data_IF_740872928894
#
_entry.id   IF_740872928894
#
_cell.length_a   1.000
_cell.length_b   1.000
_cell.length_c   1.000
_cell.angle_alpha   90.00
_cell.angle_beta   90.00
_cell.angle_gamma   90.00
#
_symmetry.space_group_name_H-M   'P 1'
#
loop_
_entity.id
_entity.type
_entity.pdbx_description
1 polymer ?
#
# COMPACT_ATOMS: atom_id res chain seq x y z
N UNK A 1 36.92 -4.00 30.86
CA UNK A 1 35.30 -4.07 30.18
C UNK A 1 34.58 -2.51 30.21
N UNK A 2 34.58 -1.64 29.40
CA UNK A 2 34.13 -0.74 29.48
C UNK A 2 33.05 -0.75 27.98
N UNK A 3 31.75 -0.63 28.82
CA UNK A 3 30.43 -1.19 27.54
C UNK A 3 29.24 0.16 27.83
N UNK A 4 29.76 0.96 26.87
CA UNK A 4 29.26 1.93 25.74
C UNK A 4 27.65 2.26 26.74
N UNK A 5 28.20 3.00 27.84
CA UNK A 5 26.72 4.00 27.89
C UNK A 5 26.54 4.93 26.89
N UNK A 6 25.29 5.32 26.28
CA UNK A 6 24.73 6.47 25.73
C UNK A 6 25.60 7.54 25.17
N UNK A 7 26.20 7.64 23.97
CA UNK A 7 27.15 8.60 24.16
C UNK A 7 26.00 9.94 23.45
N UNK A 8 25.90 10.68 24.74
CA UNK A 8 24.94 11.56 24.19
C UNK A 8 25.11 12.44 22.85
N UNK A 9 26.50 12.32 22.48
CA UNK A 9 26.58 13.31 21.04
C UNK A 9 26.69 12.32 19.77
N UNK A 10 26.34 11.05 20.08
CA UNK A 10 25.68 10.03 19.15
C UNK A 10 24.69 10.39 18.87
N UNK A 11 23.64 10.54 19.71
CA UNK A 11 22.25 10.88 19.91
C UNK A 11 21.99 11.83 18.60
N UNK A 12 22.64 13.50 19.32
CA UNK A 12 22.52 14.04 19.07
C UNK A 12 23.05 14.19 17.51
N UNK A 13 23.42 13.17 16.78
CA UNK A 13 24.21 13.34 15.43
C UNK A 13 23.35 12.61 14.68
N UNK A 14 22.70 11.44 15.05
CA UNK A 14 21.57 11.14 14.96
C UNK A 14 20.54 11.87 14.80
N UNK A 15 19.80 12.58 15.59
CA UNK A 15 18.96 13.82 15.68
C UNK A 15 19.14 14.71 14.35
N UNK A 16 20.50 15.14 14.51
CA UNK A 16 20.86 16.23 13.37
C UNK A 16 20.90 15.60 12.11
N UNK A 17 21.39 14.02 11.92
CA UNK A 17 20.96 13.57 10.35
C UNK A 17 19.46 13.15 9.81
N UNK A 18 18.78 13.14 11.10
CA UNK A 18 17.38 13.19 10.64
C UNK A 18 17.09 14.35 10.42
N UNK A 19 17.30 15.08 10.99
CA UNK A 19 17.12 16.95 10.62
C UNK A 19 17.66 16.78 8.88
N UNK A 20 19.08 16.61 9.00
CA UNK A 20 18.92 17.22 7.63
C UNK A 20 18.78 16.54 6.50
N UNK A 21 18.81 14.82 6.92
CA UNK A 21 17.70 14.47 6.18
C UNK A 21 16.01 14.68 5.81
N UNK A 22 15.79 14.93 7.01
CA UNK A 22 14.48 15.75 7.18
C UNK A 22 14.28 17.09 6.25
N UNK A 23 15.70 17.90 5.93
CA UNK A 23 15.16 18.70 4.77
C UNK A 23 14.54 18.70 3.53
N UNK A 24 13.49 18.06 3.83
CA UNK A 24 12.86 18.31 2.09
C UNK A 24 10.90 17.59 3.04
N UNK A 25 10.98 17.94 4.60
CA UNK A 25 9.81 17.77 6.07
C UNK A 25 8.52 18.57 5.46
N UNK A 26 8.38 18.63 3.85
CA UNK A 26 7.09 19.53 3.47
C UNK A 26 6.43 19.00 4.14
N UNK A 27 5.67 19.41 5.10
CA UNK A 27 4.22 18.11 6.00
C UNK A 27 3.95 17.58 4.51
N UNK A 28 4.31 16.05 4.56
CA UNK A 28 4.20 15.29 3.04
C UNK A 28 2.78 14.95 3.63
N UNK A 29 1.76 15.56 2.56
CA UNK A 29 -0.05 15.08 2.60
C UNK A 29 0.55 13.63 2.69
N UNK A 30 -0.48 12.90 2.95
CA UNK A 30 -0.61 11.63 3.50
C UNK A 30 -1.97 10.95 3.05
N UNK A 31 -2.25 9.65 2.81
CA UNK A 31 -3.39 9.00 2.30
C UNK A 31 -3.44 8.48 3.54
N UNK A 32 -4.57 8.45 4.54
CA UNK A 32 -4.97 7.80 5.96
C UNK A 32 -5.61 6.39 5.18
N UNK A 33 -5.50 5.40 6.10
CA UNK A 33 -6.36 4.11 5.18
C UNK A 33 -7.79 4.55 5.90
N UNK A 34 -7.87 5.24 6.99
CA UNK A 34 -9.20 5.37 7.77
C UNK A 34 -9.22 4.08 8.90
N UNK A 35 -8.74 3.49 9.18
CA UNK A 35 -8.73 2.40 10.16
C UNK A 35 -7.22 2.70 11.12
N UNK A 36 -7.60 2.62 12.42
CA UNK A 36 -6.86 3.58 13.08
C UNK A 36 -5.59 2.76 13.22
N UNK A 37 -5.25 1.54 13.78
CA UNK A 37 -4.52 0.24 14.14
C UNK A 37 -3.96 0.29 12.86
N UNK A 38 -4.19 0.58 11.59
CA UNK A 38 -3.24 0.48 10.11
C UNK A 38 -2.63 2.18 10.27
N UNK A 39 -3.45 3.09 10.44
CA UNK A 39 -2.73 4.10 10.10
C UNK A 39 -1.90 4.90 11.29
N UNK A 40 -2.30 3.68 12.53
CA UNK A 40 -1.01 4.24 13.82
C UNK A 40 0.60 3.50 13.27
N UNK A 41 0.47 2.21 12.29
CA UNK A 41 1.56 1.79 12.58
C UNK A 41 2.49 2.41 11.07
N UNK A 42 2.05 3.53 10.36
CA UNK A 42 2.49 4.37 9.44
C UNK A 42 2.77 5.56 9.70
N UNK A 43 4.23 6.24 9.47
CA UNK A 43 4.62 6.86 10.18
C UNK A 43 3.61 8.60 9.64
N UNK A 44 2.82 9.46 10.19
CA UNK A 44 2.39 10.49 9.73
C UNK A 44 0.81 9.82 9.67
N UNK A 45 0.34 8.79 10.21
CA UNK A 45 -0.95 8.32 9.73
C UNK A 45 -1.45 7.69 8.30
N UNK A 46 -0.92 7.13 7.43
CA UNK A 46 -0.76 6.81 6.19
C UNK A 46 0.08 6.73 5.36
N UNK A 47 -0.06 6.14 3.95
CA UNK A 47 0.54 6.08 2.92
C UNK A 47 1.07 7.70 2.38
N UNK A 48 2.30 8.27 2.16
CA UNK A 48 3.03 9.07 1.74
C UNK A 48 2.74 9.69 0.53
N UNK A 49 2.61 10.81 0.20
CA UNK A 49 2.59 11.67 -0.72
C UNK A 49 3.71 11.87 -1.14
N UNK A 50 4.34 11.95 -2.64
CA UNK A 50 6.17 12.13 -3.00
C UNK A 50 6.82 11.03 -2.25
N UNK A 51 6.49 10.16 -2.38
CA UNK A 51 6.59 8.95 -1.50
C UNK A 51 6.84 7.58 -2.76
N UNK A 52 7.51 6.94 -2.62
CA UNK A 52 7.18 5.53 -3.21
C UNK A 52 6.95 4.19 -2.40
N UNK A 53 5.73 3.34 -2.51
CA UNK A 53 5.23 2.52 -1.87
C UNK A 53 5.37 0.99 -2.71
N UNK A 54 5.72 0.11 -2.61
CA UNK A 54 6.18 -1.33 -2.89
C UNK A 54 4.70 -2.28 -2.49
N UNK A 55 3.80 -2.82 -3.47
CA UNK A 55 2.70 -3.78 -3.19
C UNK A 55 2.78 -5.03 -3.95
N UNK A 56 2.63 -6.02 -3.34
CA UNK A 56 2.77 -7.33 -3.85
C UNK A 56 1.82 -8.65 -3.68
N UNK A 57 1.60 -9.56 -3.80
CA UNK A 57 0.81 -10.68 -3.96
C UNK A 57 1.82 -11.49 -2.90
N UNK A 58 1.12 -11.92 -2.15
CA UNK A 58 1.68 -13.61 -1.38
C UNK A 58 1.14 -14.61 -1.31
N UNK A 59 1.93 -15.87 -0.77
CA UNK A 59 1.48 -16.95 -1.18
C UNK A 59 0.73 -17.66 -2.64
N UNK A 60 -0.16 -18.14 -2.39
CA UNK A 60 -1.07 -18.19 -3.87
C UNK A 60 -0.96 -17.22 -5.03
N UNK A 61 -1.40 -15.91 -4.34
CA UNK A 61 -1.57 -14.45 -5.29
C UNK A 61 -0.15 -14.24 -5.56
N UNK A 62 1.20 -14.71 -5.46
CA UNK A 62 2.43 -14.55 -5.62
C UNK A 62 2.41 -13.94 -7.00
N UNK A 63 1.80 -14.87 -7.71
CA UNK A 63 2.11 -14.67 -9.22
C UNK A 63 0.78 -14.09 -9.63
N UNK A 64 -0.54 -14.16 -9.52
CA UNK A 64 -2.03 -13.35 -9.77
C UNK A 64 -2.16 -12.25 -9.68
N UNK A 65 -1.26 -11.79 -8.10
CA UNK A 65 -1.37 -10.31 -7.93
C UNK A 65 -2.24 -9.91 -7.81
N UNK A 66 -3.97 -10.37 -7.73
CA UNK A 66 -5.13 -10.13 -8.12
C UNK A 66 -5.50 -9.33 -6.67
N UNK A 67 -5.05 -9.71 -5.51
CA UNK A 67 -5.32 -9.37 -3.86
C UNK A 67 -4.59 -8.02 -4.06
N UNK A 68 -3.20 -8.06 -4.40
CA UNK A 68 -2.28 -6.99 -4.55
C UNK A 68 -3.17 -5.64 -5.46
N UNK A 69 -3.29 -5.87 -6.59
CA UNK A 69 -3.70 -5.07 -7.59
C UNK A 69 -5.00 -4.60 -7.28
N UNK A 70 -6.36 -5.02 -6.21
CA UNK A 70 -7.30 -4.51 -5.69
C UNK A 70 -6.94 -3.94 -4.70
N UNK A 71 -5.98 -4.15 -3.32
CA UNK A 71 -5.65 -3.05 -2.82
C UNK A 71 -5.17 -1.72 -3.28
N UNK A 72 -4.42 -1.84 -3.89
CA UNK A 72 -3.57 -0.55 -4.99
C UNK A 72 -4.74 -0.17 -6.01
N UNK A 73 -5.77 -0.58 -6.38
CA UNK A 73 -6.95 0.09 -6.74
C UNK A 73 -7.98 1.19 -5.56
N UNK A 74 -7.89 0.05 -4.73
CA UNK A 74 -8.96 1.24 -3.54
C UNK A 74 -7.71 2.23 -3.20
N UNK A 75 -6.86 1.99 -2.77
CA UNK A 75 -5.51 3.23 -2.72
C UNK A 75 -5.79 4.20 -3.66
N UNK A 76 -5.62 3.86 -4.65
CA UNK A 76 -5.54 4.87 -5.56
C UNK A 76 -7.05 5.75 -5.80
N UNK A 77 -7.79 5.15 -5.96
CA UNK A 77 -9.16 5.40 -5.27
C UNK A 77 -9.20 6.51 -4.27
N UNK A 78 -8.69 5.96 -3.47
CA UNK A 78 -9.02 7.54 -2.33
C UNK A 78 -7.90 8.34 -2.41
N UNK A 79 -7.27 8.56 -3.33
CA UNK A 79 -5.82 9.81 -3.09
C UNK A 79 -6.46 10.44 -4.26
N UNK A 80 -7.09 10.85 -4.62
CA UNK A 80 -8.26 12.21 -5.86
C UNK A 80 -7.27 11.78 -6.16
N UNK A 81 -7.99 13.33 -7.64
CA UNK A 81 -7.08 12.95 -8.98
C UNK A 81 -7.06 11.98 -10.11
N UNK A 82 -6.42 12.67 -10.53
CA UNK A 82 -5.84 11.20 -11.89
C UNK A 82 -4.44 10.38 -11.76
N UNK A 83 -4.95 9.06 -12.32
CA UNK A 83 -4.10 7.99 -12.02
C UNK A 83 -3.64 7.42 -12.92
N UNK A 84 -2.19 7.25 -13.25
CA UNK A 84 -1.72 6.20 -14.86
C UNK A 84 -1.60 5.13 -14.00
N UNK A 85 -1.25 4.44 -14.80
CA UNK A 85 -1.12 2.63 -14.59
C UNK A 85 -0.78 2.13 -15.36
N UNK A 86 0.91 2.17 -15.42
CA UNK A 86 1.86 1.09 -16.37
C UNK A 86 1.62 0.15 -16.34
N UNK A 87 1.48 -0.71 -16.76
CA UNK A 87 1.77 -2.78 -16.98
C UNK A 87 2.39 -3.46 -18.69
N UNK A 88 3.08 -4.00 -17.75
CA UNK A 88 3.85 -5.30 -19.12
C UNK A 88 3.12 -6.19 -19.30
N UNK A 89 1.72 -6.39 -18.86
CA UNK A 89 0.42 -7.37 -19.10
C UNK A 89 -0.88 -7.04 -19.40
N UNK A 90 -1.41 -6.77 -20.29
CA UNK A 90 -2.86 -6.71 -20.59
C UNK A 90 -3.89 -7.57 -19.68
N UNK A 91 -3.11 -7.95 -18.61
CA UNK A 91 -4.20 -9.20 -17.71
C UNK A 91 -5.05 -8.74 -16.36
N UNK A 92 -4.94 -7.34 -16.25
CA UNK A 92 -5.76 -6.04 -15.12
C UNK A 92 -7.37 -6.43 -15.74
N UNK A 93 -7.81 -6.86 -14.85
CA UNK A 93 -9.60 -6.71 -14.89
C UNK A 93 -9.99 -5.71 -14.71
N UNK A 94 -10.41 -4.69 -15.58
CA UNK A 94 -10.96 -3.41 -15.41
C UNK A 94 -12.33 -3.35 -14.68
N UNK A 95 -12.97 -4.30 -14.82
CA UNK A 95 -14.61 -4.25 -13.97
C UNK A 95 -14.08 -4.65 -12.38
N UNK A 96 -13.07 -5.26 -11.90
CA UNK A 96 -12.47 -5.31 -10.42
C UNK A 96 -12.08 -4.37 -10.05
N UNK A 97 -11.45 -3.18 -10.77
CA UNK A 97 -10.96 -2.00 -10.42
C UNK A 97 -11.63 -1.07 -10.24
N UNK A 98 -12.60 -0.98 -11.11
CA UNK A 98 -14.42 -0.19 -10.83
C UNK A 98 -14.94 -0.69 -9.37
N UNK A 99 -14.69 -1.79 -9.28
CA UNK A 99 -15.50 -2.36 -8.26
C UNK A 99 -14.73 -1.88 -6.95
N UNK A 100 -13.41 -1.78 -6.93
CA UNK A 100 -12.83 -1.59 -5.66
C UNK A 100 -12.79 -0.17 -5.27
N UNK A 101 -13.37 0.61 -6.41
CA UNK A 101 -14.05 2.07 -6.42
C UNK A 101 -13.00 3.25 -6.95
N UNK A 102 -12.00 2.46 -8.09
CA UNK A 102 -11.33 3.52 -9.14
C UNK A 102 -12.01 3.44 -10.28
N UNK A 103 -12.68 4.72 -10.11
CA UNK A 103 -13.76 4.72 -11.88
C UNK A 103 -13.02 4.81 -12.74
N UNK A 104 -13.89 4.25 -14.30
CA UNK A 104 -12.67 4.12 -15.35
C UNK A 104 -11.99 5.91 -15.91
N UNK A 105 -12.80 6.94 -15.43
CA UNK A 105 -12.88 8.26 -16.05
C UNK A 105 -11.81 8.79 -14.89
N UNK A 106 -10.94 8.29 -13.84
CA UNK A 106 -9.99 9.08 -13.79
C UNK A 106 -8.87 7.79 -13.56
N UNK A 107 -8.75 6.82 -14.72
CA UNK A 107 -7.55 6.04 -14.70
C UNK A 107 -7.11 6.13 -16.51
N UNK A 108 -5.68 5.88 -16.51
CA UNK A 108 -5.51 6.03 -17.80
C UNK A 108 -4.44 4.80 -17.52
N UNK A 109 -4.17 3.68 -18.79
CA UNK A 109 -3.83 3.05 -19.23
C UNK A 109 -2.57 2.94 -19.74
N UNK A 110 -1.74 2.57 -19.54
CA UNK A 110 -0.29 2.45 -19.94
C UNK A 110 0.56 1.33 -20.32
N UNK A 111 0.05 0.62 -21.30
CA UNK A 111 0.55 -0.71 -21.92
C UNK A 111 1.68 -0.55 -22.86
N UNK A 112 2.56 -1.38 -22.32
CA UNK A 112 4.12 -1.39 -23.32
C UNK A 112 4.28 -3.39 -23.19
N UNK A 113 5.17 -4.06 -23.81
CA UNK A 113 5.46 -5.12 -24.46
C UNK A 113 6.98 -5.26 -23.51
N UNK A 114 7.63 -4.35 -23.01
CA UNK A 114 8.89 -3.70 -22.53
C UNK A 114 8.91 -3.59 -20.83
N UNK A 115 9.56 -4.56 -19.92
CA UNK A 115 9.62 -3.96 -18.24
C UNK A 115 10.13 -2.27 -19.04
N UNK A 116 11.21 -2.59 -19.45
CA UNK A 116 12.32 -0.56 -18.85
C UNK A 116 11.16 0.24 -19.70
N UNK A 117 10.40 0.21 -20.49
CA UNK A 117 9.40 1.10 -21.17
C UNK A 117 8.59 1.24 -20.42
N UNK A 118 8.13 0.69 -19.54
CA UNK A 118 7.03 0.77 -18.05
C UNK A 118 7.71 1.56 -17.10
N UNK A 119 8.77 1.59 -16.67
CA UNK A 119 9.87 1.94 -15.77
C UNK A 119 9.39 3.49 -15.90
N UNK A 120 10.12 3.12 -17.54
CA UNK A 120 10.55 5.09 -18.17
C UNK A 120 9.24 5.11 -18.01
N UNK A 121 8.08 4.94 -18.13
CA UNK A 121 6.60 5.54 -18.43
C UNK A 121 6.23 6.08 -16.88
N UNK A 122 6.41 5.11 -15.95
CA UNK A 122 6.37 5.15 -14.39
C UNK A 122 7.14 6.14 -13.92
N UNK A 123 8.40 6.76 -14.48
CA UNK A 123 9.56 7.66 -14.38
C UNK A 123 8.51 9.36 -14.81
N UNK A 124 8.14 8.77 -16.22
CA UNK A 124 7.41 10.25 -16.87
C UNK A 124 6.21 10.66 -15.58
N UNK A 125 5.83 9.94 -15.58
CA UNK A 125 4.28 9.91 -14.82
C UNK A 125 4.71 10.92 -13.57
N UNK A 126 5.71 10.33 -13.01
CA UNK A 126 6.21 10.85 -11.61
C UNK A 126 6.60 12.22 -11.93
N UNK A 127 7.35 12.35 -13.05
CA UNK A 127 8.03 13.72 -13.10
C UNK A 127 6.47 14.76 -13.77
N UNK A 128 5.32 14.18 -14.13
CA UNK A 128 4.91 15.19 -14.57
C UNK A 128 3.69 16.02 -13.38
N UNK A 129 3.95 17.03 -13.34
CA UNK A 129 2.66 17.51 -12.22
C UNK A 129 0.90 17.44 -13.15
N UNK A 130 0.09 16.63 -12.16
CA UNK A 130 -0.96 16.38 -12.23
C UNK A 130 -1.50 14.92 -12.31
N UNK A 131 -0.66 13.95 -11.92
CA UNK A 131 -1.47 12.77 -11.82
C UNK A 131 -1.12 13.20 -10.33
N UNK A 132 -2.21 12.26 -9.59
CA UNK A 132 -1.85 12.05 -7.54
C UNK A 132 -1.56 10.71 -7.56
N UNK A 133 -1.45 9.95 -8.25
CA UNK A 133 -1.13 8.11 -8.12
C UNK A 133 -0.08 8.15 -9.86
N UNK A 134 0.77 7.27 -9.37
CA UNK A 134 1.30 6.68 -10.69
C UNK A 134 1.51 5.03 -9.99
N UNK A 135 0.97 4.53 -10.48
CA UNK A 135 0.97 2.42 -10.50
C UNK A 135 2.04 1.69 -11.64
N UNK A 136 2.71 1.23 -11.33
CA UNK A 136 3.37 0.74 -12.05
C UNK A 136 3.66 -1.05 -11.69
N UNK A 137 3.68 -1.66 -12.69
CA UNK A 137 3.65 -3.21 -12.48
C UNK A 137 4.54 -3.38 -13.29
N UNK A 138 5.81 -4.10 -12.16
CA UNK A 138 7.30 -4.55 -12.37
C UNK A 138 7.28 -6.14 -11.76
N UNK A 139 8.13 -6.77 -12.82
CA UNK A 139 8.96 -8.19 -12.37
C UNK A 139 9.89 -7.45 -11.41
N UNK A 140 10.88 -6.64 -11.48
CA UNK A 140 12.01 -6.25 -10.69
C UNK A 140 12.09 -4.97 -10.51
N UNK A 141 12.46 -4.53 -9.38
CA UNK A 141 13.05 -2.81 -8.83
C UNK A 141 14.18 -2.99 -7.94
N UNK A 142 14.85 -2.45 -9.21
CA UNK A 142 16.36 -2.69 -8.88
C UNK A 142 16.73 -1.50 -7.68
N UNK A 143 17.94 -1.05 -6.82
CA UNK A 143 17.65 0.13 -5.93
C UNK A 143 17.64 1.51 -7.01
N UNK A 144 18.54 1.43 -7.65
CA UNK A 144 18.83 2.62 -9.04
C UNK A 144 17.31 3.17 -9.29
N UNK A 145 16.77 1.83 -9.95
CA UNK A 145 15.56 2.54 -10.52
C UNK A 145 15.13 2.70 -9.40
N UNK A 146 14.77 2.50 -8.16
CA UNK A 146 13.46 2.47 -6.77
C UNK A 146 13.85 3.89 -6.73
N UNK A 147 15.37 4.52 -6.76
CA UNK A 147 15.65 5.31 -6.16
C UNK A 147 15.01 7.10 -7.47
N UNK A 148 15.58 6.44 -8.17
CA UNK A 148 15.03 7.75 -9.55
C UNK A 148 13.64 7.60 -9.25
N UNK A 149 12.52 6.90 -9.18
CA UNK A 149 10.98 6.71 -9.06
C UNK A 149 11.23 7.40 -7.73
N UNK A 150 11.45 7.47 -6.63
CA UNK A 150 11.49 8.29 -5.51
C UNK A 150 12.06 9.90 -5.60
N UNK A 151 12.70 10.16 -5.78
CA UNK A 151 13.07 11.63 -6.88
C UNK A 151 12.22 12.33 -7.46
N UNK A 152 11.76 11.55 -8.15
CA UNK A 152 10.50 12.03 -9.56
C UNK A 152 9.38 11.71 -8.01
N UNK A 153 9.20 11.29 -7.65
CA UNK A 153 7.84 11.27 -6.81
C UNK A 153 8.15 12.02 -5.84
N UNK A 154 9.09 12.78 -5.47
CA UNK A 154 9.73 14.06 -4.19
C UNK A 154 9.33 15.00 -4.88
N UNK A 155 9.61 15.29 -6.63
CA UNK A 155 10.10 16.47 -6.78
C UNK A 155 8.17 17.04 -7.35
N UNK A 156 7.49 16.33 -7.70
CA UNK A 156 5.92 16.73 -7.91
C UNK A 156 5.08 16.38 -6.57
N UNK A 157 5.01 15.60 -5.79
CA UNK A 157 4.07 15.34 -4.55
C UNK A 157 3.08 14.03 -5.53
N UNK A 158 3.37 13.44 -6.36
CA UNK A 158 2.69 12.26 -6.82
C UNK A 158 2.78 11.40 -5.74
N UNK A 159 2.01 10.38 -5.78
CA UNK A 159 2.16 8.71 -4.79
C UNK A 159 2.63 7.53 -6.47
N UNK A 160 3.87 7.30 -5.47
CA UNK A 160 4.16 6.14 -6.68
C UNK A 160 4.48 4.87 -5.91
N UNK A 161 3.36 4.04 -6.93
CA UNK A 161 3.24 2.46 -6.53
C UNK A 161 3.66 1.66 -7.04
N UNK A 162 5.04 0.61 -6.98
CA UNK A 162 5.07 -0.43 -7.80
C UNK A 162 4.61 -1.77 -7.23
N UNK A 163 3.70 -1.87 -8.27
CA UNK A 163 2.99 -3.66 -7.35
C UNK A 163 4.00 -4.10 -8.39
N UNK A 164 4.88 -5.34 -6.96
CA UNK A 164 5.39 -6.40 -7.93
C UNK A 164 4.77 -7.70 -8.90
N UNK A 165 5.12 -7.74 -10.03
CA UNK A 165 3.90 -8.95 -10.72
C UNK A 165 4.84 -9.95 -11.44
N UNK A 166 5.55 -11.04 -10.59
CA UNK A 166 5.95 -12.25 -11.11
C UNK A 166 5.96 -13.03 -12.35
N UNK A 167 5.95 -13.60 -12.85
CA UNK A 167 5.89 -14.73 -13.85
C UNK A 167 5.66 -15.84 -12.97
N UNK A 168 6.84 -16.22 -12.61
CA UNK A 168 7.24 -17.34 -11.55
C UNK A 168 7.49 -17.13 -10.11
N UNK A 169 7.05 -17.94 -9.31
CA UNK A 169 7.20 -17.92 -7.65
C UNK A 169 8.47 -17.57 -7.13
N UNK A 170 9.57 -18.61 -8.39
CA UNK A 170 10.97 -17.92 -8.00
C UNK A 170 11.42 -16.90 -7.87
N UNK A 171 11.01 -16.04 -8.95
CA UNK A 171 11.13 -14.47 -9.14
C UNK A 171 11.03 -13.76 -7.74
N UNK A 172 9.79 -13.84 -6.90
CA UNK A 172 9.77 -13.40 -5.66
C UNK A 172 10.66 -13.34 -4.84
N UNK A 173 11.42 -14.30 -5.05
CA UNK A 173 12.59 -14.01 -3.92
C UNK A 173 13.63 -12.60 -3.73
N UNK A 174 13.28 -11.69 -4.66
CA UNK A 174 13.70 -10.78 -4.88
C UNK A 174 12.90 -9.09 -3.76
N UNK A 175 12.36 -9.70 -3.61
CA UNK A 175 11.10 -8.59 -2.79
C UNK A 175 11.41 -8.45 -1.57
N UNK A 176 12.49 -8.94 -1.23
CA UNK A 176 13.33 -8.73 0.44
C UNK A 176 14.26 -7.92 0.00
N UNK A 177 15.11 -7.68 -0.97
CA UNK A 177 15.96 -6.59 -1.75
C UNK A 177 15.71 -4.73 -1.11
N UNK A 178 16.92 -4.92 -0.97
CA UNK A 178 17.15 -3.49 -0.18
C UNK A 178 16.29 -1.94 -1.89
N UNK A 179 15.00 -1.60 -1.70
CA UNK A 179 14.83 -0.60 -2.43
C UNK A 179 14.57 0.88 -2.01
N UNK A 180 14.65 1.91 -2.33
CA UNK A 180 14.27 3.34 -1.75
C UNK A 180 12.59 3.34 -1.45
N UNK A 181 11.86 2.46 -1.55
CA UNK A 181 10.47 2.47 -1.24
C UNK A 181 10.12 3.05 0.21
N UNK A 182 9.44 3.80 0.74
CA UNK A 182 8.87 4.27 2.02
C UNK A 182 8.14 3.37 2.95
N UNK A 183 7.34 2.22 1.99
CA UNK A 183 6.75 1.36 2.70
C UNK A 183 6.77 -0.04 1.68
N UNK A 184 6.69 -1.30 2.32
CA UNK A 184 6.71 -2.38 1.83
C UNK A 184 5.52 -3.23 2.22
N UNK A 185 4.67 -3.77 1.26
CA UNK A 185 3.59 -4.74 1.52
C UNK A 185 3.76 -5.88 1.30
N UNK A 186 2.75 -6.68 1.90
CA UNK A 186 2.64 -8.13 1.25
C UNK A 186 0.83 -8.61 1.32
N UNK A 187 0.42 -8.58 0.18
CA UNK A 187 -1.38 -9.00 0.47
C UNK A 187 -1.34 -10.47 0.27
N UNK A 188 -1.96 -11.46 0.83
CA UNK A 188 -1.86 -12.70 1.24
C UNK A 188 -3.31 -13.09 1.44
N UNK A 189 -4.13 -13.94 0.16
CA UNK A 189 -5.26 -14.43 0.17
C UNK A 189 -5.54 -15.23 1.82
N UNK A 190 -6.81 -14.97 2.29
CA UNK A 190 -7.26 -15.95 3.48
C UNK A 190 -8.58 -16.11 3.56
N UNK A 191 -9.47 -17.42 3.46
CA UNK A 191 -10.89 -17.97 3.47
C UNK A 191 -11.69 -17.11 3.35
N UNK A 192 -12.82 -16.20 3.15
CA UNK A 192 -13.46 -15.75 2.91
C UNK A 192 -14.58 -16.15 4.30
N UNK A 193 -15.42 -15.36 4.65
CA UNK A 193 -16.39 -15.19 5.68
C UNK A 193 -16.98 -16.11 4.67
N UNK A 194 -17.75 -17.25 5.97
CA UNK A 194 -19.14 -18.09 5.85
C UNK A 194 -19.84 -16.86 5.19
N UNK A 195 -20.50 -17.47 4.90
CA UNK A 195 -22.17 -16.58 4.76
C UNK A 195 -23.36 -17.73 5.19
N UNK A 196 -24.11 -17.18 5.48
CA UNK A 196 -25.17 -18.20 5.78
C UNK A 196 -26.42 -18.57 4.96
N UNK A 197 -25.96 -18.48 3.77
CA UNK A 197 -26.33 -19.02 2.76
C UNK A 197 -25.23 -19.14 1.51
N UNK A 198 -25.47 -19.96 0.19
CA UNK A 198 -24.84 -20.59 -0.73
C UNK A 198 -23.83 -19.38 -0.95
N UNK A 199 -22.76 -19.01 -1.50
CA UNK A 199 -21.95 -18.31 -2.09
C UNK A 199 -20.83 -17.69 -1.40
N UNK A 200 -19.78 -17.24 -1.65
CA UNK A 200 -18.41 -16.69 -1.28
C UNK A 200 -18.86 -15.02 -0.53
N UNK A 201 -18.54 -15.06 0.80
CA UNK A 201 -18.34 -13.79 1.38
C UNK A 201 -17.39 -13.15 0.88
N UNK A 202 -17.40 -11.59 1.34
CA UNK A 202 -16.41 -10.53 1.45
C UNK A 202 -14.98 -11.32 1.10
N UNK A 203 -13.94 -11.19 0.65
CA UNK A 203 -12.84 -11.55 0.20
C UNK A 203 -11.79 -10.72 1.67
N UNK A 204 -11.14 -11.71 2.38
CA UNK A 204 -10.48 -11.38 3.28
C UNK A 204 -8.89 -11.53 3.00
N UNK A 205 -7.82 -11.15 3.40
CA UNK A 205 -6.64 -10.64 3.23
C UNK A 205 -5.77 -10.70 4.73
N UNK A 206 -4.68 -11.05 4.78
CA UNK A 206 -3.68 -10.60 5.35
C UNK A 206 -2.89 -10.07 4.73
N UNK A 207 -2.59 -8.23 5.14
CA UNK A 207 -1.62 -7.47 4.88
C UNK A 207 -0.74 -6.77 5.63
N UNK A 208 0.53 -7.54 5.55
CA UNK A 208 1.44 -7.72 5.80
C UNK A 208 2.77 -6.50 5.52
N UNK A 209 2.82 -5.12 6.26
CA UNK A 209 3.94 -3.73 6.08
C UNK A 209 5.08 -4.76 6.85
N UNK A 210 5.90 -5.57 5.70
CA UNK A 210 7.17 -5.88 6.02
C UNK A 210 8.07 -4.74 5.86
N UNK A 211 7.91 -3.64 5.61
CA UNK A 211 9.17 -2.50 5.66
C UNK A 211 8.39 -1.48 5.60
N UNK A 212 8.66 -0.39 6.74
CA UNK A 212 8.22 0.94 6.74
C UNK A 212 9.35 1.69 7.45
N UNK A 213 9.88 3.01 6.63
CA UNK A 213 10.86 4.07 6.91
C UNK A 213 10.22 4.50 7.99
N UNK A 214 11.06 4.24 9.49
CA UNK A 214 11.17 5.38 10.67
C UNK A 214 9.87 4.85 11.54
N UNK A 215 9.47 3.37 11.15
CA UNK A 215 8.43 3.08 11.64
C UNK A 215 8.17 1.06 12.01
N UNK A 216 7.34 0.43 12.31
CA UNK A 216 7.62 -0.42 12.61
C UNK A 216 6.86 -1.77 11.80
N UNK A 217 7.43 -3.02 11.34
CA UNK A 217 6.41 -4.32 10.92
C UNK A 217 5.11 -4.22 11.24
N UNK A 218 4.39 -4.78 10.33
CA UNK A 218 3.02 -5.09 11.19
C UNK A 218 2.03 -5.78 9.95
N UNK A 219 1.04 -6.19 10.84
CA UNK A 219 0.19 -7.51 10.14
C UNK A 219 -1.34 -7.11 10.51
N UNK A 220 -1.88 -7.10 9.41
CA UNK A 220 -3.38 -6.93 9.77
C UNK A 220 -4.32 -7.76 9.09
N UNK A 221 -5.28 -8.70 9.47
CA UNK A 221 -6.47 -9.17 8.73
C UNK A 221 -7.21 -7.92 8.21
N UNK A 222 -7.74 -8.32 7.09
CA UNK A 222 -8.16 -7.08 6.56
C UNK A 222 -9.69 -7.16 5.13
N UNK A 223 -10.60 -6.65 5.55
CA UNK A 223 -11.84 -7.09 3.99
C UNK A 223 -11.24 -6.48 2.89
N UNK A 224 -11.37 -7.17 1.54
CA UNK A 224 -11.39 -6.45 0.30
C UNK A 224 -11.70 -5.25 -0.19
N UNK A 225 -11.51 -4.24 -1.15
CA UNK A 225 -11.61 -2.73 -0.47
C UNK A 225 -13.52 -2.78 -0.87
N UNK A 226 -14.08 -1.74 -0.53
CA UNK A 226 -15.48 -1.55 -1.22
C UNK A 226 -15.64 -0.75 -2.49
N UNK A 227 -16.65 -0.40 -2.38
CA UNK A 227 -16.93 0.31 -3.85
C UNK A 227 -16.02 1.89 -3.72
N UNK A 228 -15.90 2.14 -2.50
CA UNK A 228 -15.34 3.22 -2.26
C UNK A 228 -13.76 3.42 -1.64
N UNK A 229 -13.47 2.04 -2.36
CA UNK A 229 -11.79 1.76 -2.03
C UNK A 229 -11.03 1.68 -0.60
N UNK A 230 -12.23 1.72 0.27
CA UNK A 230 -12.01 1.73 1.78
C UNK A 230 -12.08 -0.40 2.31
N UNK A 231 -10.45 -0.19 3.06
CA UNK A 231 -10.66 -1.31 3.61
C UNK A 231 -11.10 -1.35 5.10
N UNK A 232 -11.24 -2.60 5.60
CA UNK A 232 -11.77 -2.70 6.98
C UNK A 232 -11.08 -4.17 7.88
N UNK A 233 -10.55 -3.54 9.25
CA UNK A 233 -10.12 -4.91 9.97
C UNK A 233 -10.88 -6.08 10.32
N UNK A 234 -10.35 -6.82 10.15
CA UNK A 234 -11.38 -8.66 10.86
C UNK A 234 -10.48 -8.98 11.95
N UNK A 235 -11.55 -9.45 12.70
CA UNK A 235 -12.72 -9.32 12.24
C UNK A 235 -13.10 -8.20 13.00
N UNK A 236 -14.49 -7.82 11.91
CA UNK A 236 -15.43 -6.77 12.47
C UNK A 236 -15.85 -6.94 13.69
N UNK A 237 -16.23 -6.04 14.46
CA UNK A 237 -16.74 -6.58 15.55
C UNK A 237 -18.35 -6.73 15.57
N UNK A 238 -18.66 -7.85 15.20
CA UNK A 238 -20.26 -8.43 14.99
C UNK A 238 -21.15 -7.96 16.56
N UNK A 239 -19.95 -7.98 17.79
CA UNK A 239 -20.54 -8.39 18.98
C UNK A 239 -21.01 -6.97 19.42
N UNK A 240 -21.11 -6.05 19.62
CA UNK A 240 -21.60 -5.08 20.24
C UNK A 240 -23.51 -4.28 20.35
N UNK A 241 -23.97 -5.15 18.89
CA UNK A 241 -25.31 -5.34 19.59
C UNK A 241 -26.87 -5.81 20.31
N UNK A 242 -25.84 -6.78 21.10
CA UNK A 242 -26.93 -7.68 22.12
C UNK A 242 -26.79 -7.20 23.46
N UNK A 243 -25.90 -6.30 24.21
CA UNK A 243 -26.01 -5.68 25.20
C UNK A 243 -27.31 -4.42 25.66
N UNK A 244 -28.22 -4.51 24.98
CA UNK A 244 -29.43 -3.47 25.60
C UNK A 244 -30.93 -4.19 25.72
N UNK A 245 -30.58 -5.00 26.84
CA UNK A 245 -32.17 -5.75 27.00
C UNK A 245 -31.77 -6.44 27.99
N UNK A 246 -32.38 -6.09 29.26
CA UNK A 246 -33.14 -6.32 30.81
C UNK A 246 -32.62 -5.98 32.19
N UNK A 247 -32.40 -4.85 32.36
CA UNK A 247 -33.05 -4.19 33.46
C UNK A 247 -34.57 -4.94 33.88
N UNK A 248 -35.45 -5.36 33.78
CA UNK A 248 -36.50 -5.30 34.47
C UNK A 248 -36.40 -5.54 35.88
N UNK A 249 -37.37 -3.98 36.24
CA UNK A 249 -37.56 -3.04 36.83
C UNK A 249 -38.52 -4.01 37.48
N UNK A 250 -38.45 -4.93 38.77
CA UNK A 250 -39.42 -4.93 39.78
C UNK A 250 -39.97 -4.09 40.79
N UNK A 251 -40.75 -2.87 40.67
CA UNK A 251 -41.36 -2.42 42.00
C UNK A 251 -42.48 -3.40 42.23
N UNK A 252 -42.38 -3.99 43.21
CA UNK A 252 -43.38 -4.67 44.20
C UNK A 252 -43.10 -5.33 45.66
#
# INVERSE_FOLDING_TARGET
MANHAHNPVLAELRERIEQLEGGARRARQVLPFGVTEVDRSLPGGGLAFGALHEIAGGGGGTVDGAAAALFVAGVAARAGGKVLWCMARPDLFFPAVTQAGLPPDRVVFCESDREEQVLDAIEQGLSFRGLAVVVGELVRLPMTASRRLQLAAEKTGAMGIVLRRWRRQNEASDYGQPTASTTRWRISTLPSQRLPVAGVGRARWLAELMRVKAGECAEFEIGAPDAKGRICLLPTAIDRADQTARRRSLAG
#
